data_IF_657922665867
#
_entry.id   IF_657922665867
#
_cell.length_a   1.000
_cell.length_b   1.000
_cell.length_c   1.000
_cell.angle_alpha   90.00
_cell.angle_beta   90.00
_cell.angle_gamma   90.00
#
_symmetry.space_group_name_H-M   'P 1'
#
loop_
_entity.id
_entity.type
_entity.pdbx_description
1 polymer ?
#
# COMPACT_ATOMS: atom_id res chain seq x y z
N UNK A 1 -3.82 9.49 -7.59
CA UNK A 1 -2.91 8.76 -7.17
C UNK A 1 -1.78 9.43 -7.95
N UNK A 2 -0.32 9.43 -7.58
CA UNK A 2 0.93 10.10 -8.16
C UNK A 2 1.43 8.60 -9.39
N UNK A 3 1.11 9.32 -10.47
CA UNK A 3 1.16 8.27 -11.56
C UNK A 3 2.87 7.41 -11.54
N UNK A 4 3.65 8.21 -11.28
CA UNK A 4 5.29 7.54 -11.54
C UNK A 4 5.74 7.28 -10.52
N UNK A 5 5.41 7.69 -9.50
CA UNK A 5 5.58 6.58 -7.93
C UNK A 5 4.75 5.43 -7.85
N UNK A 6 3.36 5.16 -8.36
CA UNK A 6 2.46 3.95 -8.25
C UNK A 6 3.46 3.05 -9.79
N UNK A 7 3.95 3.55 -11.05
CA UNK A 7 4.20 2.71 -12.02
C UNK A 7 5.66 2.13 -11.45
N UNK A 8 6.34 3.04 -10.60
CA UNK A 8 7.52 1.74 -10.28
C UNK A 8 7.28 1.42 -9.08
N UNK A 9 6.58 1.39 -7.98
CA UNK A 9 6.28 0.69 -7.07
C UNK A 9 5.98 -0.68 -7.75
N UNK A 10 4.45 -0.38 -8.74
CA UNK A 10 3.78 -1.65 -9.26
C UNK A 10 4.69 -2.46 -10.64
N UNK A 11 5.75 -2.20 -10.59
CA UNK A 11 6.65 -2.77 -11.61
C UNK A 11 7.39 -3.54 -10.65
N UNK A 12 7.75 -2.74 -9.38
CA UNK A 12 8.58 -3.87 -8.48
C UNK A 12 7.64 -4.79 -8.18
N UNK A 13 6.48 -4.70 -7.85
CA UNK A 13 5.47 -5.42 -7.54
C UNK A 13 5.23 -6.53 -7.91
N UNK A 14 4.97 -6.66 -9.69
CA UNK A 14 4.79 -7.60 -10.39
C UNK A 14 6.20 -8.35 -10.74
N UNK A 15 7.38 -7.92 -10.68
CA UNK A 15 8.81 -8.42 -10.63
C UNK A 15 9.06 -9.36 -9.88
N UNK A 16 8.80 -8.83 -8.39
CA UNK A 16 8.69 -9.76 -6.75
C UNK A 16 7.67 -10.21 -6.23
N UNK A 17 6.58 -10.69 -6.84
CA UNK A 17 5.07 -11.13 -6.30
C UNK A 17 5.56 -12.25 -5.57
N UNK A 18 4.79 -11.98 -4.32
CA UNK A 18 4.84 -13.04 -3.42
C UNK A 18 6.28 -13.28 -2.66
N UNK A 19 7.56 -12.48 -2.76
CA UNK A 19 8.71 -12.57 -2.64
C UNK A 19 9.21 -11.94 -1.34
N UNK A 20 8.90 -12.56 -0.15
CA UNK A 20 9.32 -12.04 1.10
C UNK A 20 10.22 -10.66 1.56
N UNK A 21 11.10 -10.87 1.07
CA UNK A 21 12.29 -10.28 1.53
C UNK A 21 11.73 -8.54 0.57
N UNK A 22 12.00 -8.82 -0.57
CA UNK A 22 12.04 -7.95 -1.84
C UNK A 22 10.53 -7.47 -2.52
N UNK A 23 9.77 -8.20 -1.90
CA UNK A 23 8.06 -7.83 -2.43
C UNK A 23 7.50 -6.55 -2.05
N UNK A 24 7.40 -5.51 -2.82
CA UNK A 24 7.03 -4.39 -2.12
C UNK A 24 5.92 -3.75 -2.11
N UNK A 25 4.51 -5.01 -2.01
CA UNK A 25 3.47 -4.92 -1.19
C UNK A 25 3.39 -5.81 -0.95
N UNK A 26 1.88 -6.32 -0.18
CA UNK A 26 1.74 -7.24 -0.11
C UNK A 26 2.54 -8.47 0.60
N UNK A 27 3.72 -8.43 1.25
CA UNK A 27 3.84 -8.77 2.26
C UNK A 27 3.98 -9.14 3.58
N UNK A 28 3.86 -10.39 3.96
CA UNK A 28 3.08 -11.08 5.26
C UNK A 28 4.18 -10.69 5.98
N UNK A 29 3.15 -10.67 7.30
CA UNK A 29 3.93 -10.24 8.53
C UNK A 29 4.46 -11.69 8.90
N UNK A 30 5.72 -11.80 9.46
CA UNK A 30 5.88 -13.61 9.77
C UNK A 30 6.36 -12.87 11.71
N UNK A 31 5.65 -14.58 12.25
CA UNK A 31 5.88 -14.07 13.73
C UNK A 31 6.84 -15.31 13.81
N UNK A 32 7.96 -14.94 14.26
CA UNK A 32 9.36 -15.39 15.16
C UNK A 32 10.24 -16.34 14.24
N UNK A 33 10.66 -15.81 12.96
CA UNK A 33 11.46 -16.46 12.04
C UNK A 33 12.97 -16.44 12.13
N UNK A 34 14.06 -16.83 12.27
CA UNK A 34 15.53 -17.21 12.34
C UNK A 34 15.80 -17.20 10.82
N UNK A 35 15.67 -15.54 10.87
CA UNK A 35 16.92 -15.06 9.77
C UNK A 35 15.61 -14.61 8.53
N UNK A 36 14.42 -14.73 8.29
CA UNK A 36 13.59 -14.41 7.59
C UNK A 36 13.09 -12.38 8.15
N UNK A 37 12.96 -11.89 7.76
CA UNK A 37 12.58 -10.34 7.85
C UNK A 37 11.55 -10.06 8.99
N UNK A 38 11.64 -10.10 10.53
CA UNK A 38 10.95 -9.68 10.91
C UNK A 38 10.62 -8.18 10.93
N UNK A 39 9.21 -8.45 9.92
CA UNK A 39 7.97 -7.42 10.18
C UNK A 39 7.51 -7.56 11.67
N UNK A 40 8.28 -6.39 12.24
CA UNK A 40 7.69 -6.07 13.90
C UNK A 40 6.11 -5.93 13.99
N UNK A 41 5.47 -7.13 14.41
CA UNK A 41 3.78 -6.43 14.64
C UNK A 41 2.96 -7.86 14.81
N UNK A 42 3.40 -8.84 14.08
CA UNK A 42 2.65 -9.92 14.23
C UNK A 42 2.36 -10.45 15.67
N UNK A 43 3.10 -10.36 16.40
CA UNK A 43 2.89 -10.82 18.11
C UNK A 43 1.89 -9.65 18.46
N UNK A 44 1.72 -8.28 18.15
CA UNK A 44 0.76 -7.31 18.78
C UNK A 44 -0.30 -7.71 17.75
N UNK A 45 -0.67 -8.03 16.42
CA UNK A 45 -2.07 -8.46 15.45
C UNK A 45 -2.47 -9.90 16.81
N UNK A 46 -1.22 -10.46 17.10
CA UNK A 46 -2.02 -12.22 17.36
C UNK A 46 -2.51 -11.75 18.51
N UNK A 47 -1.82 -11.07 19.56
CA UNK A 47 -2.60 -10.48 21.07
C UNK A 47 -3.71 -10.17 20.80
N UNK A 48 -4.10 -8.83 19.93
CA UNK A 48 -5.40 -8.29 19.53
C UNK A 48 -6.16 -9.06 19.05
N UNK A 49 -5.38 -9.93 18.30
CA UNK A 49 -6.93 -10.97 17.61
C UNK A 49 -7.04 -11.98 18.80
N UNK A 50 -6.39 -12.22 19.56
CA UNK A 50 -6.85 -13.11 20.53
C UNK A 50 -7.55 -12.31 21.78
N UNK A 51 -7.39 -11.36 22.05
CA UNK A 51 -8.70 -10.21 23.01
C UNK A 51 -9.96 -10.12 22.49
N UNK A 52 -9.90 -9.74 20.93
CA UNK A 52 -10.89 -9.25 20.55
C UNK A 52 -12.03 -10.61 20.23
N UNK A 53 -11.56 -11.83 19.60
CA UNK A 53 -11.81 -13.06 19.10
C UNK A 53 -11.56 -12.53 17.39
N UNK A 54 -11.62 -13.88 16.67
CA UNK A 54 -11.63 -14.27 15.15
C UNK A 54 -12.43 -12.86 14.99
N UNK A 55 -13.86 -13.30 15.03
CA UNK A 55 -14.68 -12.22 14.00
C UNK A 55 -14.56 -10.66 14.13
N UNK A 56 -14.78 -10.66 15.14
CA UNK A 56 -14.26 -8.85 15.66
C UNK A 56 -12.81 -8.57 15.20
N UNK A 57 -12.11 -8.97 15.36
CA UNK A 57 -10.82 -8.79 15.09
C UNK A 57 -11.03 -8.38 13.05
N UNK A 58 -11.21 -9.65 12.53
CA UNK A 58 -11.50 -9.65 11.34
C UNK A 58 -12.36 -8.75 11.07
N UNK A 59 -13.41 -8.17 11.45
CA UNK A 59 -14.76 -7.03 10.51
C UNK A 59 -13.89 -5.49 10.88
N UNK A 60 -12.81 -5.72 12.26
CA UNK A 60 -12.22 -4.57 12.63
C UNK A 60 -10.95 -4.43 11.50
N UNK A 61 -10.21 -5.18 11.17
CA UNK A 61 -9.73 -5.24 9.87
C UNK A 61 -9.89 -5.23 8.63
N UNK A 62 -11.16 -5.45 8.36
CA UNK A 62 -11.91 -5.07 6.75
C UNK A 62 -12.12 -4.03 6.60
N UNK A 63 -12.57 -3.33 7.96
CA UNK A 63 -12.96 -1.63 7.70
C UNK A 63 -11.65 -1.21 7.84
N UNK A 64 -10.71 -1.05 9.06
CA UNK A 64 -9.76 -0.36 8.43
C UNK A 64 -8.72 -0.34 7.39
N UNK A 65 -8.72 -1.58 6.56
CA UNK A 65 -8.49 -1.67 5.25
C UNK A 65 -9.11 -1.06 4.26
N UNK A 66 -10.72 -1.41 3.91
CA UNK A 66 -11.26 -0.54 3.06
C UNK A 66 -11.03 0.87 3.23
N UNK A 67 -11.49 1.15 4.59
CA UNK A 67 -11.11 2.75 4.75
C UNK A 67 -9.40 3.56 4.50
N UNK A 68 -8.88 2.89 5.21
CA UNK A 68 -7.21 3.11 5.17
C UNK A 68 -5.98 3.18 4.43
N UNK A 69 -6.77 1.46 3.96
CA UNK A 69 -5.71 0.46 3.41
C UNK A 69 -4.49 1.42 2.25
N UNK A 70 -5.16 1.36 1.52
CA UNK A 70 -4.99 2.58 -0.02
C UNK A 70 -3.65 3.38 0.23
N UNK A 71 -4.80 4.53 1.12
CA UNK A 71 -3.90 5.75 1.96
C UNK A 71 -2.54 5.58 2.52
N UNK A 72 -2.75 4.72 3.73
CA UNK A 72 -1.91 4.42 4.57
C UNK A 72 -0.29 3.82 3.82
N UNK A 73 -0.84 2.81 2.51
CA UNK A 73 0.48 2.62 1.96
C UNK A 73 1.04 3.65 1.01
N UNK A 74 -0.13 4.07 0.27
CA UNK A 74 0.95 5.53 -0.66
C UNK A 74 1.79 6.21 0.49
N UNK A 75 1.16 6.42 2.18
CA UNK A 75 2.25 7.57 2.66
C UNK A 75 3.31 6.83 3.61
N UNK A 76 2.45 5.40 3.93
CA UNK A 76 4.10 4.81 4.36
C UNK A 76 5.31 3.05 3.96
N UNK A 77 4.29 2.96 3.06
CA UNK A 77 4.60 1.66 2.04
C UNK A 77 3.86 0.28 3.24
N UNK A 78 3.55 0.89 4.04
CA UNK A 78 3.04 -0.21 5.35
C UNK A 78 2.90 -2.13 4.80
N UNK A 79 2.78 -2.12 3.79
CA UNK A 79 2.63 -3.58 3.58
C UNK A 79 3.66 -4.14 2.70
N UNK A 80 4.76 -3.44 2.67
CA UNK A 80 6.00 -3.77 1.72
C UNK A 80 6.70 -4.48 2.67
N UNK A 81 8.04 -5.31 1.73
CA UNK A 81 8.70 -5.91 2.72
C UNK A 81 10.18 -5.08 3.36
N UNK A 82 10.89 -5.99 4.33
CA UNK A 82 11.83 -5.31 4.84
C UNK A 82 12.87 -4.32 3.74
N UNK A 83 12.75 -5.13 2.69
CA UNK A 83 13.57 -3.96 1.92
C UNK A 83 13.75 -2.57 1.71
N UNK A 84 12.46 -2.19 1.79
CA UNK A 84 12.04 -0.94 1.29
C UNK A 84 11.60 -0.28 2.60
N UNK A 85 11.72 -0.53 3.62
CA UNK A 85 11.39 -0.31 4.83
C UNK A 85 9.86 1.01 4.68
N UNK A 86 10.17 2.10 5.72
CA UNK A 86 9.33 2.90 5.65
C UNK A 86 9.19 3.68 4.46
N UNK A 87 8.32 3.50 2.94
CA UNK A 87 8.39 4.79 1.57
C UNK A 87 7.24 5.45 1.62
N UNK A 88 7.60 6.64 1.02
CA UNK A 88 6.23 7.05 0.72
C UNK A 88 6.32 7.84 -0.97
N UNK A 89 4.98 7.68 -1.19
CA UNK A 89 5.01 7.89 -2.44
C UNK A 89 4.74 9.41 -3.63
N UNK A 90 4.56 10.11 -2.45
CA UNK A 90 4.88 11.61 -2.52
C UNK A 90 6.12 11.98 -2.14
N UNK A 91 6.65 11.68 -1.49
CA UNK A 91 7.92 12.09 -0.42
C UNK A 91 9.23 11.00 -0.42
N UNK A 92 9.74 10.92 -1.66
CA UNK A 92 11.10 10.31 -1.96
C UNK A 92 12.24 10.87 -1.80
N UNK A 93 12.34 11.21 -0.09
CA UNK A 93 13.48 12.16 0.88
C UNK A 93 13.19 11.45 2.23
N UNK A 94 14.08 11.80 2.89
CA UNK A 94 14.43 11.51 4.14
C UNK A 94 13.21 12.31 5.00
N UNK A 95 12.77 11.66 5.83
CA UNK A 95 12.75 10.50 6.38
C UNK A 95 12.50 9.61 5.82
N UNK A 96 12.02 9.51 4.83
CA UNK A 96 11.51 7.93 4.46
C UNK A 96 12.69 7.23 3.53
N UNK A 97 12.50 6.08 3.32
CA UNK A 97 13.61 5.06 2.43
C UNK A 97 13.77 5.57 0.88
N UNK A 98 14.64 5.85 0.30
CA UNK A 98 15.01 5.80 -0.90
C UNK A 98 15.10 4.67 -1.76
N UNK A 99 15.39 3.42 -1.01
CA UNK A 99 15.75 2.28 -2.01
C UNK A 99 14.37 2.11 -3.14
N UNK A 100 13.45 2.29 -2.78
CA UNK A 100 12.11 2.63 -3.75
C UNK A 100 12.15 3.47 -5.16
N UNK A 101 13.16 5.02 -4.59
CA UNK A 101 13.40 5.61 -5.46
C UNK A 101 14.53 6.26 -5.80
N UNK A 102 15.29 5.42 -6.44
CA UNK A 102 16.51 6.07 -7.76
C UNK A 102 16.52 7.58 -7.80
N UNK A 103 18.12 7.71 -8.23
CA UNK A 103 17.79 9.57 -8.28
C UNK A 103 17.05 10.04 -9.43
N UNK A 104 17.04 9.28 -10.41
CA UNK A 104 16.16 9.42 -11.80
C UNK A 104 14.57 9.51 -12.04
N UNK A 105 13.80 8.69 -10.01
CA UNK A 105 12.66 8.70 -10.39
C UNK A 105 12.25 9.76 -9.50
N UNK A 106 13.01 10.53 -8.32
CA UNK A 106 12.62 11.09 -7.58
C UNK A 106 12.37 12.48 -8.33
N UNK A 107 12.69 12.88 -9.99
CA UNK A 107 11.87 13.91 -10.44
C UNK A 107 10.69 13.91 -11.02
N UNK A 108 10.68 12.49 -11.22
CA UNK A 108 9.02 11.85 -11.77
C UNK A 108 8.08 11.90 -10.64
N UNK A 109 8.52 11.35 -9.39
CA UNK A 109 7.20 11.52 -8.14
C UNK A 109 6.71 12.78 -7.98
N UNK A 110 8.26 14.21 -7.87
CA UNK A 110 7.69 15.30 -7.91
C UNK A 110 7.35 15.73 -9.39
N UNK A 111 6.63 15.57 -10.10
CA UNK A 111 6.15 15.53 -11.46
C UNK A 111 4.89 15.14 -11.41
N UNK A 112 4.58 13.87 -10.98
CA UNK A 112 3.41 13.52 -10.39
C UNK A 112 2.65 14.35 -9.39
N UNK A 113 3.26 14.64 -8.49
CA UNK A 113 2.81 15.69 -7.21
C UNK A 113 1.84 16.63 -8.02
N UNK A 114 3.03 17.45 -9.13
CA UNK A 114 2.15 18.34 -9.44
C UNK A 114 1.15 18.21 -10.09
N UNK A 115 0.65 17.61 -10.91
CA UNK A 115 -0.37 16.44 -10.96
C UNK A 115 -1.20 16.78 -10.14
N UNK A 116 -0.88 15.87 -9.10
CA UNK A 116 -1.73 15.95 -7.97
C UNK A 116 -2.19 17.60 -7.53
N UNK A 117 -1.82 17.92 -7.22
CA UNK A 117 -1.86 19.45 -6.36
C UNK A 117 -2.69 20.03 -7.82
N UNK A 118 -2.52 20.05 -8.88
CA UNK A 118 -3.59 20.48 -9.89
C UNK A 118 -4.69 20.35 -9.66
N UNK A 119 -5.03 19.16 -9.77
CA UNK A 119 -6.45 18.08 -9.77
C UNK A 119 -6.71 18.08 -7.74
N UNK A 120 -6.57 18.58 -7.01
CA UNK A 120 -6.24 19.06 -6.01
C UNK A 120 -7.56 20.85 -5.55
N UNK A 121 -6.22 21.55 -6.69
CA UNK A 121 -6.80 22.64 -6.53
C UNK A 121 -8.10 23.13 -7.49
N UNK A 122 -7.79 22.07 -8.56
CA UNK A 122 -9.29 22.12 -9.31
C UNK A 122 -10.13 21.30 -8.45
N UNK A 123 -10.49 20.51 -7.96
CA UNK A 123 -11.80 20.32 -6.59
C UNK A 123 -11.63 21.87 -5.84
N UNK A 124 -11.13 22.33 -5.21
CA UNK A 124 -10.98 23.11 -3.93
C UNK A 124 -11.88 24.26 -4.94
N UNK A 125 -11.63 24.55 -5.98
CA UNK A 125 -12.53 26.14 -7.09
C UNK A 125 -13.45 25.08 -6.91
N UNK A 126 -13.62 24.30 -7.13
CA UNK A 126 -15.47 23.52 -8.07
C UNK A 126 -15.85 23.45 -6.35
N UNK A 127 -15.96 22.71 -5.12
CA UNK A 127 -16.39 23.09 -4.07
C UNK A 127 -16.55 24.06 -3.95
N UNK A 128 -16.03 25.49 -3.72
CA UNK A 128 -16.38 27.20 -3.63
C UNK A 128 -17.57 27.12 -4.54
N UNK A 129 -17.40 27.10 -5.80
CA UNK A 129 -18.00 27.46 -7.08
C UNK A 129 -19.59 26.65 -6.79
N UNK A 130 -19.49 25.25 -6.91
CA UNK A 130 -20.55 24.01 -6.86
C UNK A 130 -21.20 24.13 -5.40
N UNK A 131 -20.78 23.82 -4.66
CA UNK A 131 -20.98 23.36 -3.26
C UNK A 131 -20.12 22.10 -3.03
N UNK A 132 -19.97 21.26 -1.84
CA UNK A 132 -19.62 20.42 -1.42
C UNK A 132 -20.24 19.22 -1.96
N UNK A 133 -21.76 18.98 -2.04
CA UNK A 133 -22.27 18.29 -2.47
C UNK A 133 -22.11 17.60 -3.88
N UNK A 134 -22.62 18.30 -4.63
CA UNK A 134 -21.41 18.07 -6.13
C UNK A 134 -20.26 16.95 -6.52
N UNK A 135 -19.31 17.51 -5.31
CA UNK A 135 -17.88 17.63 -5.18
C UNK A 135 -18.12 16.25 -4.31
N UNK A 136 -18.81 15.49 -3.13
CA UNK A 136 -18.91 14.27 -2.60
C UNK A 136 -19.97 13.33 -3.84
N UNK A 137 -20.63 13.16 -4.47
CA UNK A 137 -21.64 12.68 -5.24
C UNK A 137 -20.66 12.05 -6.27
N UNK A 138 -19.94 13.51 -6.64
CA UNK A 138 -19.11 13.20 -8.41
C UNK A 138 -18.20 12.62 -8.24
N UNK A 139 -17.09 13.08 -7.23
CA UNK A 139 -15.66 12.58 -7.23
C UNK A 139 -15.41 11.96 -5.36
N UNK A 140 -15.60 12.43 -4.27
CA UNK A 140 -15.39 11.82 -3.31
C UNK A 140 -16.44 10.44 -3.33
N UNK A 141 -17.19 10.17 -3.64
CA UNK A 141 -18.16 8.88 -3.32
C UNK A 141 -17.58 7.67 -4.50
N UNK A 142 -17.47 8.12 -5.87
CA UNK A 142 -16.54 7.21 -6.66
C UNK A 142 -15.35 6.62 -6.35
N UNK A 143 -14.38 7.53 -5.95
CA UNK A 143 -13.22 7.37 -5.35
C UNK A 143 -12.97 6.10 -4.09
N UNK A 144 -14.35 6.33 -3.60
CA UNK A 144 -14.01 5.57 -2.26
C UNK A 144 -14.21 4.29 -2.51
N UNK A 145 -15.25 4.18 -3.37
CA UNK A 145 -15.78 3.01 -4.34
C UNK A 145 -14.52 2.06 -4.76
N UNK A 146 -14.11 2.79 -5.53
CA UNK A 146 -12.80 2.56 -6.52
C UNK A 146 -11.62 2.35 -5.57
N UNK A 147 -11.52 2.72 -4.35
CA UNK A 147 -10.33 2.49 -3.25
C UNK A 147 -10.67 1.59 -2.78
N UNK A 148 -11.61 1.01 -2.02
CA UNK A 148 -12.52 -0.15 -1.70
C UNK A 148 -12.34 -1.20 -2.76
N UNK A 149 -12.76 -1.05 -3.91
CA UNK A 149 -12.65 -2.64 -5.06
C UNK A 149 -11.27 -2.64 -4.78
N UNK A 150 -10.24 -1.68 -4.76
CA UNK A 150 -9.10 -1.87 -5.74
C UNK A 150 -8.39 -2.71 -4.25
N UNK A 151 -8.56 -2.01 -2.48
CA UNK A 151 -8.35 -2.91 -1.79
C UNK A 151 -8.65 -4.57 -1.75
N UNK A 152 -9.98 -4.77 -1.88
CA UNK A 152 -10.94 -5.51 -2.29
C UNK A 152 -9.83 -7.00 -2.78
N UNK A 153 -9.86 -6.72 -4.10
CA UNK A 153 -9.34 -6.99 -5.49
C UNK A 153 -7.54 -7.78 -4.59
N UNK A 154 -6.90 -6.95 -4.82
CA UNK A 154 -5.58 -6.77 -4.06
C UNK A 154 -5.44 -7.70 -2.79
N UNK A 155 -6.23 -7.59 -2.27
CA UNK A 155 -6.38 -8.38 -0.84
C UNK A 155 -6.54 -9.72 -0.90
N UNK A 156 -7.69 -9.67 -1.78
CA UNK A 156 -8.07 -11.51 -1.89
C UNK A 156 -6.98 -12.23 -2.96
N UNK A 157 -6.42 -11.93 -4.07
CA UNK A 157 -5.03 -12.13 -4.88
C UNK A 157 -3.78 -12.42 -4.15
N UNK A 158 -3.59 -11.63 -3.13
CA UNK A 158 -2.22 -11.95 -1.98
C UNK A 158 -2.24 -12.61 -0.65
N UNK A 159 -3.48 -12.64 0.42
CA UNK A 159 -3.16 -13.21 1.17
C UNK A 159 -4.01 -14.15 1.56
N UNK A 160 -4.53 -15.11 0.45
CA UNK A 160 -4.82 -16.38 0.68
C UNK A 160 -3.91 -17.17 1.06
N UNK A 161 -4.55 -18.03 2.40
CA UNK A 161 -3.55 -19.08 2.73
C UNK A 161 -2.98 -20.05 2.33
N UNK A 162 -3.09 -20.61 0.74
CA UNK A 162 -2.97 -20.74 -0.27
C UNK A 162 -1.60 -20.29 -1.35
N UNK A 163 -1.39 -19.34 -1.19
CA UNK A 163 -0.54 -18.25 -2.02
C UNK A 163 1.18 -18.42 -1.11
N UNK A 164 1.72 -19.20 -1.77
CA UNK A 164 2.87 -19.50 -1.28
C UNK A 164 4.04 -17.60 -1.10
N UNK A 165 4.66 -18.36 -0.12
CA UNK A 165 5.73 -16.49 -0.18
C UNK A 165 6.90 -16.97 0.03
N UNK A 166 7.91 -16.99 -0.98
CA UNK A 166 9.06 -17.62 -1.09
C UNK A 166 10.36 -16.84 -0.68
N UNK A 167 11.19 -17.72 -0.19
CA UNK A 167 12.34 -16.89 0.38
C UNK A 167 13.34 -16.68 -0.86
N UNK A 168 14.62 -15.67 -0.86
CA UNK A 168 15.81 -15.48 -1.20
C UNK A 168 16.13 -16.85 -2.53
N UNK A 169 16.14 -17.80 -1.64
CA UNK A 169 16.51 -19.55 -1.89
C UNK A 169 15.27 -20.30 -2.85
N UNK A 170 14.12 -19.60 -2.27
CA UNK A 170 12.97 -20.81 -2.89
C UNK A 170 12.28 -19.80 -4.53
N UNK A 171 12.53 -18.30 -4.54
CA UNK A 171 12.06 -17.59 -5.49
C UNK A 171 12.42 -18.02 -6.82
N UNK A 172 11.61 -17.70 -7.76
CA UNK A 172 12.18 -17.16 -9.21
C UNK A 172 10.77 -16.51 -10.10
N UNK A 173 11.21 -15.73 -10.82
CA UNK A 173 10.33 -15.14 -11.35
C UNK A 173 8.87 -15.99 -12.28
N UNK A 174 9.33 -17.20 -12.23
CA UNK A 174 8.30 -17.77 -12.88
C UNK A 174 7.35 -18.51 -11.91
N UNK A 175 7.73 -18.69 -10.40
CA UNK A 175 6.99 -19.22 -9.20
C UNK A 175 5.99 -18.11 -8.38
N UNK A 176 6.61 -16.81 -8.06
CA UNK A 176 6.47 -15.82 -7.50
C UNK A 176 4.95 -14.81 -8.67
#
# INVERSE_FOLDING_TARGET
VPYFSWQRSHSIHHRFTNHINDGETHVPMVIGGNGISEKIGGEKELALSMSLGKNKYGLLQLLLHLCFGWPAYLLTGSTGGPRYGTSNHFWPREPFSKKLWSSGWVKKVWFSDIGIAMVLIGLLISGFKYGITPLIAMYLGPLLVVNCWLVIYTWLHHTDTDVPHLSNSEFSFLRG
#
